data_IF_392600552840
#
_entry.id   IF_392600552840
#
_cell.length_a   1.000
_cell.length_b   1.000
_cell.length_c   1.000
_cell.angle_alpha   90.00
_cell.angle_beta   90.00
_cell.angle_gamma   90.00
#
_symmetry.space_group_name_H-M   'P 1'
#
loop_
_entity.id
_entity.type
_entity.pdbx_description
1 polymer ?
#
# COMPACT_ATOMS: atom_id res chain seq x y z
N UNK A 1 4.35 13.08 11.35
CA UNK A 1 4.28 12.87 9.89
C UNK A 1 5.92 13.16 9.03
N UNK A 2 5.79 12.61 8.18
CA UNK A 2 7.06 12.57 7.41
C UNK A 2 6.91 13.20 5.66
N UNK A 3 7.34 14.26 5.64
CA UNK A 3 7.63 14.71 3.99
C UNK A 3 8.60 14.98 3.28
N UNK A 4 8.83 14.47 2.01
CA UNK A 4 10.10 14.72 1.47
C UNK A 4 9.61 16.02 0.81
N UNK A 5 10.54 16.48 0.73
CA UNK A 5 10.48 18.14 0.53
C UNK A 5 10.88 17.95 -1.12
N UNK A 6 10.26 18.16 -1.98
CA UNK A 6 10.66 18.42 -3.64
C UNK A 6 11.56 19.76 -3.98
N UNK A 7 10.23 20.69 -3.60
CA UNK A 7 11.12 21.75 -3.29
C UNK A 7 10.91 23.07 -2.52
N UNK A 8 11.72 23.97 -2.80
CA UNK A 8 11.48 25.14 -0.84
C UNK A 8 12.30 26.19 -1.76
N UNK A 9 11.07 27.34 -1.00
CA UNK A 9 11.52 28.59 -1.01
C UNK A 9 12.04 29.27 0.40
N UNK A 10 12.09 28.03 1.48
CA UNK A 10 12.40 28.76 2.80
C UNK A 10 14.02 28.14 2.87
N UNK A 11 14.78 29.43 3.39
CA UNK A 11 16.40 29.64 3.32
C UNK A 11 16.21 28.07 4.82
N UNK A 12 17.55 27.54 4.71
CA UNK A 12 17.81 26.62 5.60
C UNK A 12 17.23 24.99 5.18
N UNK A 13 15.76 25.17 4.60
CA UNK A 13 15.34 23.91 3.92
C UNK A 13 15.73 23.36 2.37
N UNK A 14 16.80 22.47 2.73
CA UNK A 14 17.09 21.50 1.12
C UNK A 14 16.22 20.69 0.50
N UNK A 15 15.90 20.81 -0.96
CA UNK A 15 15.02 19.70 -1.40
C UNK A 15 16.14 18.13 -1.26
N UNK A 16 14.66 17.28 -2.16
CA UNK A 16 15.23 15.98 -1.36
C UNK A 16 15.71 15.76 0.24
N UNK A 17 15.19 16.43 0.90
CA UNK A 17 15.14 16.01 2.25
C UNK A 17 13.91 15.65 2.77
N UNK A 18 14.06 14.62 3.38
CA UNK A 18 13.18 14.35 4.42
C UNK A 18 12.84 15.28 5.96
N UNK A 19 12.09 15.84 5.84
CA UNK A 19 11.43 16.59 6.96
C UNK A 19 10.14 15.66 7.94
N UNK A 20 10.21 16.26 9.43
CA UNK A 20 9.06 15.48 10.42
C UNK A 20 8.68 16.80 11.33
N UNK A 21 6.98 16.36 11.03
CA UNK A 21 6.38 17.55 11.86
C UNK A 21 5.33 17.19 12.41
N UNK A 22 5.23 17.53 13.82
CA UNK A 22 4.14 17.17 14.49
C UNK A 22 2.63 16.95 14.45
N UNK A 23 2.08 18.49 14.05
CA UNK A 23 1.31 19.06 13.95
C UNK A 23 0.94 19.38 12.51
N UNK A 24 1.10 18.57 11.70
CA UNK A 24 0.43 18.78 10.42
C UNK A 24 -0.86 18.81 9.78
N UNK A 25 -1.47 20.23 9.48
CA UNK A 25 -2.82 19.87 9.42
C UNK A 25 -3.04 19.85 7.90
N UNK A 26 -4.33 19.06 6.94
CA UNK A 26 -4.63 18.91 6.09
C UNK A 26 -5.74 20.05 5.48
N UNK A 27 -5.48 20.75 4.46
CA UNK A 27 -6.41 21.53 3.62
C UNK A 27 -7.51 20.07 2.89
N UNK A 28 -8.35 19.99 3.54
CA UNK A 28 -9.38 19.03 3.47
C UNK A 28 -10.57 19.46 1.92
N UNK A 29 -10.73 20.69 1.62
CA UNK A 29 -11.27 21.01 1.17
C UNK A 29 -10.65 21.36 0.11
N UNK A 30 -9.68 21.37 -0.31
CA UNK A 30 -8.71 21.47 -1.75
C UNK A 30 -8.38 20.04 -2.15
N UNK A 31 -8.00 19.42 -1.23
CA UNK A 31 -8.09 17.89 -1.80
C UNK A 31 -8.45 16.95 -0.56
N UNK A 32 -10.03 16.52 -0.94
CA UNK A 32 -10.65 15.83 0.26
C UNK A 32 -10.42 14.66 0.53
N UNK A 33 -9.68 13.87 1.35
CA UNK A 33 -10.12 12.64 2.13
C UNK A 33 -11.09 11.95 1.35
N UNK A 34 -11.21 11.18 0.99
CA UNK A 34 -12.41 10.01 0.33
C UNK A 34 -11.97 9.41 1.58
N UNK A 35 -12.79 9.54 3.25
CA UNK A 35 -13.32 8.72 3.89
C UNK A 35 -14.38 7.85 3.11
N UNK A 36 -14.28 6.54 2.91
CA UNK A 36 -15.18 5.48 2.72
C UNK A 36 -16.60 5.97 3.16
N UNK A 37 -16.92 6.92 3.86
CA UNK A 37 -18.06 6.98 4.68
C UNK A 37 -19.16 7.42 3.38
N UNK A 38 -20.26 6.74 3.20
CA UNK A 38 -21.29 7.27 1.93
C UNK A 38 -22.02 8.46 2.68
N UNK A 39 -21.43 9.86 2.79
CA UNK A 39 -22.41 11.06 2.47
C UNK A 39 -23.70 10.61 1.74
N UNK A 40 -24.91 10.73 2.16
CA UNK A 40 -25.69 9.91 1.10
C UNK A 40 -26.48 10.87 0.31
N UNK A 41 -27.23 9.79 -0.13
CA UNK A 41 -28.68 10.14 -0.85
C UNK A 41 -28.12 10.61 -2.76
N UNK A 42 -28.44 9.31 -3.48
CA UNK A 42 -29.63 9.77 -4.69
C UNK A 42 -29.34 8.18 -5.76
N UNK A 43 -30.61 7.26 -5.34
CA UNK A 43 -30.74 5.79 -6.01
C UNK A 43 -30.58 6.27 -7.44
N UNK A 44 -29.81 5.11 -8.29
CA UNK A 44 -30.04 4.23 -8.77
C UNK A 44 -28.66 3.06 -9.28
N UNK A 45 -28.89 2.09 -9.62
CA UNK A 45 -28.55 0.74 -10.26
C UNK A 45 -26.90 0.35 -9.76
N UNK A 46 -27.39 -1.11 -9.36
CA UNK A 46 -26.16 -2.04 -9.08
C UNK A 46 -26.32 -3.65 -9.60
N UNK A 47 -24.95 -2.93 -10.49
CA UNK A 47 -24.62 -4.92 -11.15
C UNK A 47 -23.26 -4.81 -11.05
N UNK A 48 -22.81 -5.51 -10.15
CA UNK A 48 -21.83 -6.60 -9.98
C UNK A 48 -21.61 -7.69 -11.16
N UNK A 49 -20.02 -7.49 -10.49
CA UNK A 49 -18.68 -8.42 -11.50
C UNK A 49 -17.74 -9.59 -10.28
N UNK A 50 -17.84 -10.45 -9.94
CA UNK A 50 -17.04 -11.06 -8.77
C UNK A 50 -15.43 -11.44 -9.78
N UNK A 51 -14.62 -10.61 -8.40
CA UNK A 51 -13.36 -11.24 -8.93
C UNK A 51 -13.43 -12.18 -7.59
N UNK A 52 -12.93 -13.48 -8.36
CA UNK A 52 -13.04 -14.66 -6.97
C UNK A 52 -11.58 -14.74 -7.16
N UNK A 53 -10.33 -14.62 -6.33
CA UNK A 53 -8.90 -15.63 -6.31
C UNK A 53 -9.02 -16.99 -5.68
N UNK A 54 -8.20 -17.91 -5.79
CA UNK A 54 -8.67 -18.94 -5.40
C UNK A 54 -7.53 -19.12 -4.03
N UNK A 55 -7.50 -19.10 -3.23
CA UNK A 55 -6.44 -19.50 -2.22
C UNK A 55 -5.56 -21.24 -2.25
N UNK A 56 -4.14 -21.42 -2.42
CA UNK A 56 -3.20 -21.93 -2.32
C UNK A 56 -3.34 -23.70 -1.94
N UNK A 57 -1.97 -24.32 -2.72
CA UNK A 57 -1.90 -25.57 -2.45
C UNK A 57 -2.06 -27.04 -2.70
N UNK A 58 -1.06 -27.61 -3.29
CA UNK A 58 -0.48 -28.95 -4.23
C UNK A 58 -1.69 -30.00 -3.69
N UNK A 59 -1.77 -30.89 -4.70
CA UNK A 59 -2.36 -32.25 -5.35
C UNK A 59 -2.24 -32.61 -6.13
N UNK A 60 -0.83 -33.37 -6.79
CA UNK A 60 -1.24 -34.42 -7.85
C UNK A 60 -2.59 -35.32 -7.99
N UNK A 61 -3.32 -35.35 -8.95
CA UNK A 61 -3.42 -36.62 -9.47
C UNK A 61 -4.75 -35.97 -10.83
N UNK A 62 -4.77 -37.28 -11.26
CA UNK A 62 -5.26 -37.39 -12.94
C UNK A 62 -6.48 -37.02 -13.22
N UNK A 63 -6.79 -36.34 -14.44
CA UNK A 63 -7.95 -36.71 -15.68
C UNK A 63 -9.12 -36.41 -15.24
N UNK A 64 -9.79 -35.32 -16.21
CA UNK A 64 -11.37 -35.80 -16.55
C UNK A 64 -11.90 -34.80 -16.73
N UNK A 65 -12.65 -33.71 -17.74
CA UNK A 65 -13.89 -33.44 -18.36
C UNK A 65 -14.15 -31.79 -17.69
N UNK A 66 -14.17 -31.17 -18.77
CA UNK A 66 -14.55 -29.64 -18.86
C UNK A 66 -16.58 -29.58 -18.38
N UNK A 67 -16.94 -28.26 -18.60
CA UNK A 67 -16.52 -26.58 -17.88
C UNK A 67 -18.42 -26.44 -17.42
N UNK A 68 -17.93 -25.82 -16.61
CA UNK A 68 -19.60 -24.88 -16.00
C UNK A 68 -19.37 -23.88 -15.53
N UNK A 69 -19.94 -22.75 -16.82
CA UNK A 69 -20.06 -21.36 -16.40
C UNK A 69 -21.13 -20.60 -15.24
N UNK A 70 -20.29 -19.93 -14.44
CA UNK A 70 -21.41 -18.98 -13.20
C UNK A 70 -21.16 -17.72 -13.37
N UNK A 71 -21.52 -16.71 -13.56
CA UNK A 71 -21.24 -15.66 -13.49
C UNK A 71 -21.57 -15.45 -12.12
N UNK A 72 -20.48 -14.67 -10.80
CA UNK A 72 -20.89 -14.45 -9.65
C UNK A 72 -20.48 -12.76 -9.65
N UNK A 73 -21.28 -11.67 -8.65
CA UNK A 73 -20.81 -10.13 -8.60
C UNK A 73 -20.12 -10.05 -7.87
N UNK A 74 -19.52 -8.43 -8.36
CA UNK A 74 -18.27 -7.91 -7.96
C UNK A 74 -18.15 -7.55 -6.43
N UNK A 75 -17.73 -8.49 -5.50
CA UNK A 75 -17.86 -7.94 -4.08
C UNK A 75 -16.38 -6.84 -4.12
N UNK A 76 -17.26 -5.41 -3.63
CA UNK A 76 -16.36 -4.46 -3.25
C UNK A 76 -15.50 -5.28 -2.02
N UNK A 77 -14.20 -5.20 -2.00
CA UNK A 77 -13.47 -5.79 -0.98
C UNK A 77 -12.81 -4.78 -0.12
N UNK A 78 -13.87 -4.39 0.87
CA UNK A 78 -13.66 -3.55 1.81
C UNK A 78 -12.62 -4.06 2.41
N UNK A 79 -11.32 -2.97 2.84
CA UNK A 79 -10.13 -3.93 3.97
C UNK A 79 -10.81 -4.30 4.95
N UNK A 80 -10.41 -5.62 5.56
CA UNK A 80 -11.49 -6.32 6.92
C UNK A 80 -10.79 -6.07 7.67
N UNK A 81 -11.14 -4.94 8.49
CA UNK A 81 -10.42 -4.34 9.67
C UNK A 81 -10.58 -5.51 11.15
N UNK A 82 -9.09 -6.16 11.53
CA UNK A 82 -9.08 -7.06 12.23
C UNK A 82 -9.42 -7.06 13.34
N UNK A 83 -10.68 -7.01 14.47
CA UNK A 83 -10.72 -6.70 15.76
C UNK A 83 -9.93 -6.77 16.74
N UNK A 84 -8.64 -7.70 16.66
CA UNK A 84 -7.75 -8.37 17.46
C UNK A 84 -7.42 -7.13 18.36
N UNK A 85 -7.46 -7.76 19.23
CA UNK A 85 -6.35 -6.86 20.75
C UNK A 85 -5.26 -6.59 20.39
N UNK A 86 -4.98 -5.56 20.59
CA UNK A 86 -3.17 -4.50 20.45
C UNK A 86 -2.69 -5.16 21.55
N UNK A 87 -2.04 -6.39 21.76
CA UNK A 87 -0.67 -6.93 22.81
C UNK A 87 -0.05 -6.33 22.44
N UNK A 88 0.60 -5.65 23.68
CA UNK A 88 2.11 -4.84 24.22
C UNK A 88 3.21 -6.20 23.74
N UNK A 89 4.00 -6.11 23.11
CA UNK A 89 4.87 -7.23 22.24
C UNK A 89 6.35 -6.56 23.89
N UNK A 90 6.16 -7.32 24.50
CA UNK A 90 8.20 -7.11 24.55
C UNK A 90 9.05 -8.29 24.05
N UNK A 91 10.18 -7.71 23.91
CA UNK A 91 11.54 -8.85 23.13
C UNK A 91 11.88 -9.28 23.74
N UNK A 92 11.92 -9.16 25.36
CA UNK A 92 12.53 -9.83 26.35
C UNK A 92 14.16 -9.20 26.84
N UNK A 93 14.99 -9.80 27.75
CA UNK A 93 16.33 -9.25 27.98
C UNK A 93 17.38 -9.93 26.85
N UNK A 94 17.21 -10.95 25.94
CA UNK A 94 18.25 -11.24 25.14
C UNK A 94 17.66 -10.73 23.96
N UNK A 95 17.14 -9.65 23.62
CA UNK A 95 17.01 -9.02 22.20
C UNK A 95 18.19 -8.19 21.46
N UNK A 96 18.72 -8.77 20.97
CA UNK A 96 19.43 -7.95 19.61
C UNK A 96 19.16 -7.52 18.57
N UNK A 97 19.35 -6.20 18.58
CA UNK A 97 19.44 -5.47 17.05
C UNK A 97 20.54 -5.55 16.67
N UNK A 98 20.81 -5.81 15.78
CA UNK A 98 21.66 -5.75 14.71
C UNK A 98 21.75 -4.12 13.93
N UNK A 99 22.22 -3.13 14.59
CA UNK A 99 22.51 -1.60 13.53
C UNK A 99 23.46 -2.02 12.44
N UNK A 100 22.67 -1.98 10.96
CA UNK A 100 23.54 -2.51 9.95
C UNK A 100 23.79 -0.98 9.58
N UNK A 101 25.18 -0.27 9.17
CA UNK A 101 25.68 0.97 9.46
C UNK A 101 25.25 1.04 7.49
N UNK A 102 24.79 0.00 7.28
CA UNK A 102 24.79 0.56 5.29
C UNK A 102 23.52 0.91 5.38
N UNK A 103 22.42 1.40 6.43
CA UNK A 103 20.76 1.78 6.14
C UNK A 103 21.19 3.18 5.68
N UNK A 104 20.64 3.24 3.89
CA UNK A 104 20.99 4.32 3.56
C UNK A 104 20.37 5.46 3.66
N UNK A 105 20.92 6.45 4.19
CA UNK A 105 20.42 7.88 5.52
C UNK A 105 19.62 8.86 3.94
N UNK A 106 20.21 8.56 3.13
CA UNK A 106 20.33 9.77 1.72
C UNK A 106 19.30 8.97 0.39
N UNK A 107 18.69 9.72 -0.02
CA UNK A 107 18.24 9.19 -1.21
C UNK A 107 19.10 8.79 -2.12
N UNK A 108 20.19 9.48 -2.39
CA UNK A 108 21.35 9.49 -3.20
C UNK A 108 22.32 7.44 -2.94
N UNK A 109 22.33 7.42 -1.58
CA UNK A 109 23.00 6.51 -1.04
C UNK A 109 22.19 5.49 -1.29
N UNK A 110 20.64 5.16 -1.31
CA UNK A 110 19.98 4.35 -1.25
C UNK A 110 19.73 3.74 -3.08
N UNK A 111 19.67 5.15 -3.75
CA UNK A 111 20.13 4.98 -5.57
C UNK A 111 21.31 4.11 -5.63
N UNK A 112 22.29 4.42 -4.94
CA UNK A 112 23.78 3.55 -5.38
C UNK A 112 23.75 2.64 -4.66
N UNK A 113 22.56 1.71 -4.05
CA UNK A 113 22.75 0.50 -2.90
C UNK A 113 21.93 -0.55 -4.19
N UNK A 114 22.87 -1.62 -3.84
CA UNK A 114 22.58 -2.84 -4.50
C UNK A 114 21.08 -3.18 -4.39
N UNK A 115 20.15 -2.28 -3.79
CA UNK A 115 18.41 -3.14 -3.35
C UNK A 115 18.00 -2.30 -4.72
N UNK A 116 18.55 -1.40 -5.20
CA UNK A 116 18.03 0.15 -5.78
C UNK A 116 17.09 -0.45 -7.38
N UNK A 117 17.70 -1.67 -7.90
CA UNK A 117 17.03 -2.38 -8.55
C UNK A 117 15.92 -3.11 -8.02
N UNK A 118 15.43 -3.77 -7.34
CA UNK A 118 14.57 -4.25 -6.79
C UNK A 118 13.33 -3.07 -6.40
N UNK A 119 13.63 -1.69 -5.96
CA UNK A 119 12.87 -0.96 -5.30
C UNK A 119 12.64 -0.08 -6.67
N UNK A 120 13.16 -0.33 -7.55
CA UNK A 120 12.79 0.61 -9.02
C UNK A 120 11.68 -0.15 -9.93
N UNK A 121 12.39 -1.34 -9.34
CA UNK A 121 11.25 -2.81 -10.45
C UNK A 121 9.82 -2.99 -9.64
N UNK A 122 9.82 -2.82 -7.96
CA UNK A 122 8.58 -2.97 -7.80
C UNK A 122 7.13 -1.35 -7.69
N UNK A 123 8.09 -0.66 -7.99
CA UNK A 123 7.63 0.37 -8.35
C UNK A 123 7.21 0.98 -9.70
N UNK A 124 8.33 0.02 -10.75
CA UNK A 124 7.58 0.24 -11.75
C UNK A 124 6.28 -0.40 -11.80
N UNK A 125 5.93 -1.78 -11.15
CA UNK A 125 5.24 -3.08 -10.95
C UNK A 125 3.83 -1.92 -10.93
N UNK A 126 4.04 -1.68 -9.72
CA UNK A 126 3.18 -1.26 -8.93
C UNK A 126 2.42 0.16 -9.81
N UNK A 127 3.14 1.34 -10.34
CA UNK A 127 2.55 2.09 -11.19
C UNK A 127 2.05 1.39 -12.44
N UNK A 128 2.38 0.70 -12.91
CA UNK A 128 1.64 -0.44 -14.10
C UNK A 128 0.79 -1.15 -13.87
N UNK A 129 0.45 -1.70 -12.60
CA UNK A 129 -0.78 -2.18 -12.07
C UNK A 129 -1.66 -1.32 -12.01
N UNK A 130 -1.67 -0.09 -11.13
CA UNK A 130 -2.28 1.13 -10.84
C UNK A 130 -3.35 1.47 -12.43
N UNK A 131 -2.03 1.57 -13.56
CA UNK A 131 -2.38 2.01 -14.70
C UNK A 131 -3.75 0.98 -15.39
N UNK A 132 -3.39 -0.14 -15.31
CA UNK A 132 -4.05 -1.52 -15.49
C UNK A 132 -5.24 -1.21 -15.44
N UNK A 133 -5.31 -0.90 -14.06
CA UNK A 133 -6.77 -0.98 -13.09
C UNK A 133 -7.91 0.03 -13.05
N UNK A 134 -7.36 1.08 -13.86
CA UNK A 134 -8.38 2.09 -14.37
C UNK A 134 -9.01 2.94 -13.29
N UNK A 135 -7.87 3.47 -12.19
CA UNK A 135 -8.85 3.46 -10.80
C UNK A 135 -9.22 5.56 -11.26
#
# INVERSE_FOLDING_TARGET
>A
MRFLVIKSDIDGIVANTIVEFRDATFFEDVYPMKTGIPQGTSEEDLTHTSSSIPDHVEKMTNVGAEPGSSSTPMEKEEPRRSKRAKVVKDFGSDFITYNVEDEPLTFRQAMDSSESRHWKGAVKSEIDSIVSNGT
#
